data_IF_838027335283
#
_entry.id   IF_838027335283
#
_cell.length_a   1.000
_cell.length_b   1.000
_cell.length_c   1.000
_cell.angle_alpha   90.00
_cell.angle_beta   90.00
_cell.angle_gamma   90.00
#
_symmetry.space_group_name_H-M   'P 1'
#
loop_
_entity.id
_entity.type
_entity.pdbx_description
1 polymer ?
#
# COMPACT_ATOMS: atom_id res chain seq x y z
N UNK A 1 5.64 -8.99 1.24
CA UNK A 1 5.93 -7.85 -0.06
C UNK A 1 6.75 -6.81 0.45
N UNK A 2 7.83 -6.71 -0.01
CA UNK A 2 8.67 -5.65 0.09
C UNK A 2 9.06 -4.75 -0.88
N UNK A 3 8.97 -2.95 -0.17
CA UNK A 3 9.32 -2.06 -1.10
C UNK A 3 10.19 -1.61 -2.23
N UNK A 4 9.97 -1.77 -3.12
CA UNK A 4 10.19 -1.73 -4.75
C UNK A 4 10.73 -2.82 -5.22
N UNK A 5 9.79 -3.56 -5.12
CA UNK A 5 9.44 -4.77 -5.48
C UNK A 5 7.91 -4.75 -6.83
N UNK A 6 8.13 -5.70 -7.79
CA UNK A 6 6.87 -5.43 -8.88
C UNK A 6 5.72 -5.74 -7.97
N UNK A 7 5.42 -6.33 -7.14
CA UNK A 7 4.34 -7.10 -6.53
C UNK A 7 3.77 -5.13 -5.80
N UNK A 8 4.91 -5.07 -5.23
CA UNK A 8 4.42 -3.86 -4.11
C UNK A 8 4.08 -2.61 -5.01
N UNK A 9 4.33 -2.02 -6.75
CA UNK A 9 3.96 -1.29 -7.44
C UNK A 9 2.67 -1.93 -8.04
N UNK A 10 2.49 -3.15 -8.21
CA UNK A 10 0.95 -4.16 -8.54
C UNK A 10 -0.15 -3.78 -6.96
N UNK A 11 0.27 -3.80 -6.19
CA UNK A 11 -1.14 -3.37 -4.90
C UNK A 11 -1.04 -2.07 -5.12
N UNK A 12 0.20 -1.16 -5.15
CA UNK A 12 0.04 0.28 -4.64
C UNK A 12 -0.92 0.75 -6.16
N UNK A 13 -0.94 0.48 -7.10
CA UNK A 13 -1.39 0.42 -8.24
C UNK A 13 -2.60 0.16 -8.16
N UNK A 14 -3.27 -1.11 -7.66
CA UNK A 14 -4.39 -1.51 -7.02
C UNK A 14 -5.44 -0.55 -6.58
N UNK A 15 -4.83 -0.54 -5.09
CA UNK A 15 -5.18 0.46 -4.28
C UNK A 15 -5.43 1.86 -4.46
N UNK A 16 -4.65 2.53 -5.48
CA UNK A 16 -5.05 4.15 -6.10
C UNK A 16 -6.09 4.26 -6.80
N UNK A 17 -6.28 2.75 -7.58
CA UNK A 17 -7.79 2.62 -8.35
C UNK A 17 -8.45 2.45 -8.01
N UNK A 18 -8.62 1.44 -6.73
CA UNK A 18 -10.05 0.92 -5.89
C UNK A 18 -10.40 2.50 -5.03
N UNK A 19 -9.31 2.99 -4.33
CA UNK A 19 -9.77 4.29 -3.51
C UNK A 19 -9.46 5.55 -4.17
N UNK A 20 -9.18 5.91 -5.21
CA UNK A 20 -9.33 7.10 -6.00
C UNK A 20 -9.75 8.30 -5.36
N UNK A 21 -10.69 7.78 -4.69
CA UNK A 21 -11.24 9.27 -3.97
C UNK A 21 -10.68 9.76 -2.53
N UNK A 22 -9.95 8.99 -2.26
CA UNK A 22 -8.74 9.55 -0.76
C UNK A 22 -7.50 10.15 -1.63
N UNK A 23 -7.12 11.03 -0.27
CA UNK A 23 -6.31 11.54 -0.71
C UNK A 23 -4.45 10.23 -0.80
N UNK A 24 -4.00 10.80 -2.50
CA UNK A 24 -2.97 9.58 -2.33
C UNK A 24 -1.91 10.47 -2.47
N UNK A 25 -1.72 11.57 -2.04
CA UNK A 25 -0.63 12.31 -1.96
C UNK A 25 0.63 11.47 -1.68
N UNK A 26 2.06 11.24 -2.22
CA UNK A 26 3.02 10.03 -1.43
C UNK A 26 4.13 10.78 -0.42
N UNK A 27 4.28 10.02 0.26
CA UNK A 27 5.52 10.46 1.01
C UNK A 27 6.92 9.95 0.25
N UNK A 28 8.39 10.84 1.20
CA UNK A 28 9.21 10.60 0.55
C UNK A 28 9.67 8.61 0.27
N UNK A 29 10.22 8.21 -0.81
CA UNK A 29 10.41 6.62 -0.61
C UNK A 29 11.53 6.47 0.69
N UNK A 30 11.89 7.35 0.99
CA UNK A 30 12.73 6.59 2.51
C UNK A 30 12.14 6.49 3.51
N UNK A 31 10.84 6.77 3.49
CA UNK A 31 9.76 6.48 4.31
C UNK A 31 8.84 5.12 3.96
N UNK A 32 9.03 4.82 3.15
CA UNK A 32 7.93 4.14 2.09
C UNK A 32 8.35 2.85 3.40
N UNK A 33 9.98 2.15 3.25
CA UNK A 33 10.22 0.94 4.21
C UNK A 33 9.96 1.02 5.74
N UNK A 34 9.44 2.47 6.15
CA UNK A 34 8.77 2.22 7.58
C UNK A 34 6.81 1.95 7.81
N UNK A 35 6.98 2.42 6.56
CA UNK A 35 5.40 1.66 6.15
C UNK A 35 4.55 3.31 5.93
N UNK A 36 5.40 4.66 5.97
CA UNK A 36 4.58 5.35 5.85
C UNK A 36 4.83 6.08 4.23
N UNK A 37 3.81 5.79 3.10
CA UNK A 37 3.67 5.81 1.69
C UNK A 37 2.84 7.10 1.05
N UNK A 38 1.55 7.18 2.15
CA UNK A 38 0.90 8.36 2.01
C UNK A 38 1.18 9.51 3.36
N UNK A 39 1.01 10.79 2.53
CA UNK A 39 1.29 12.04 3.53
C UNK A 39 -0.11 11.88 4.36
N UNK A 40 -1.30 11.57 4.03
CA UNK A 40 -2.56 11.39 4.60
C UNK A 40 -2.43 10.46 5.53
N UNK A 41 -2.74 10.52 6.89
CA UNK A 41 -2.83 9.53 7.81
C UNK A 41 -3.96 8.34 7.43
N UNK A 42 -4.95 8.56 7.38
CA UNK A 42 -6.44 7.67 7.00
C UNK A 42 -5.54 6.86 5.79
N UNK A 43 -5.70 7.76 4.68
CA UNK A 43 -4.89 6.74 3.26
C UNK A 43 -3.65 5.89 3.84
N UNK A 44 -2.98 5.91 4.39
CA UNK A 44 -1.69 5.62 5.32
C UNK A 44 -2.45 4.26 5.52
N UNK A 45 -3.00 4.49 6.88
CA UNK A 45 -3.80 3.41 7.79
C UNK A 45 -4.30 2.57 6.95
N UNK A 46 -5.15 2.93 6.08
CA UNK A 46 -5.97 2.34 5.09
C UNK A 46 -5.55 1.39 3.92
N UNK A 47 -3.95 1.51 3.18
CA UNK A 47 -3.24 1.22 2.69
C UNK A 47 -2.50 0.02 3.30
N UNK A 48 -2.14 0.34 4.65
CA UNK A 48 -1.45 -0.75 5.57
C UNK A 48 -2.26 -2.42 5.76
N UNK A 49 -3.58 -1.58 5.79
CA UNK A 49 -4.56 -2.56 6.25
C UNK A 49 -4.79 -3.56 5.22
N UNK A 50 -4.93 -2.55 3.72
CA UNK A 50 -4.99 -3.77 2.42
C UNK A 50 -4.12 -4.55 2.24
N UNK A 51 -2.87 -4.11 2.33
CA UNK A 51 -1.84 -4.74 2.05
C UNK A 51 -1.33 -5.90 2.78
N UNK A 52 -1.91 -5.70 4.08
CA UNK A 52 -2.17 -7.19 5.24
C UNK A 52 -2.88 -7.81 4.66
N UNK A 53 -4.14 -7.64 4.31
CA UNK A 53 -5.23 -8.50 3.59
C UNK A 53 -4.97 -9.56 2.84
N UNK A 54 -4.31 -8.93 1.63
CA UNK A 54 -3.74 -9.02 0.57
C UNK A 54 -2.43 -10.20 0.81
N UNK A 55 -1.86 -10.09 1.50
CA UNK A 55 -0.58 -10.85 2.38
C UNK A 55 -1.20 -11.95 3.06
N UNK A 56 -2.18 -11.96 4.01
CA UNK A 56 -2.95 -13.17 4.54
C UNK A 56 -3.74 -13.67 3.60
N UNK A 57 -4.63 -13.18 2.23
CA UNK A 57 -5.21 -14.06 1.22
C UNK A 57 -4.08 -14.66 0.07
N UNK A 58 -2.70 -13.86 0.26
CA UNK A 58 -1.43 -14.83 -0.46
C UNK A 58 -1.39 -16.00 0.07
N UNK A 59 -0.95 -15.89 1.57
CA UNK A 59 -0.49 -16.96 2.58
C UNK A 59 -1.73 -18.21 2.93
N UNK A 60 -3.11 -17.94 2.20
CA UNK A 60 -3.85 -18.98 2.58
C UNK A 60 -4.39 -19.60 1.34
N UNK A 61 -3.56 -18.60 0.39
CA UNK A 61 -4.43 -20.13 -0.90
C UNK A 61 -3.29 -19.71 -2.18
N UNK A 62 -1.96 -19.16 -1.80
CA UNK A 62 -0.90 -19.81 -2.50
C UNK A 62 -0.01 -20.73 -1.45
#
# INVERSE_FOLDING_TARGET
MQVGTKEFDEILSCFERDFKHMRLDKEDRKLWKMGVVYQDGETNKLYLAYRLGYSLGRCKYM
#
